data_IF_032025292720
#
_entry.id   IF_032025292720
#
_cell.length_a   1.000
_cell.length_b   1.000
_cell.length_c   1.000
_cell.angle_alpha   90.00
_cell.angle_beta   90.00
_cell.angle_gamma   90.00
#
_symmetry.space_group_name_H-M   'P 1'
#
loop_
_entity.id
_entity.type
_entity.pdbx_description
1 polymer ?
#
# COMPACT_ATOMS: atom_id res chain seq x y z
N UNK A 1 38.00 17.42 -2.29
CA UNK A 1 37.50 16.60 -2.37
C UNK A 1 36.02 16.98 -2.14
N UNK A 2 35.30 16.95 -3.26
CA UNK A 2 34.04 18.14 -3.29
C UNK A 2 32.74 17.00 -3.36
N UNK A 3 32.06 16.81 -1.86
CA UNK A 3 30.96 16.21 -1.69
C UNK A 3 29.63 15.83 -2.26
N UNK A 4 29.48 14.60 -2.82
CA UNK A 4 28.33 14.00 -3.53
C UNK A 4 26.90 14.65 -3.67
N UNK A 5 26.83 16.31 -4.54
CA UNK A 5 25.72 16.61 -4.30
C UNK A 5 24.47 15.85 -5.02
N UNK A 6 23.49 15.49 -3.75
CA UNK A 6 22.42 14.24 -3.59
C UNK A 6 21.30 14.39 -4.47
N UNK A 7 21.85 14.55 -5.38
CA UNK A 7 20.33 14.51 -6.95
C UNK A 7 19.56 12.76 -6.69
N UNK A 8 19.68 12.39 -5.20
CA UNK A 8 18.96 11.37 -5.30
C UNK A 8 16.93 11.33 -5.05
N UNK A 9 16.56 12.33 -5.12
CA UNK A 9 14.97 12.42 -4.39
C UNK A 9 14.33 11.79 -5.61
N UNK A 10 14.58 12.45 -7.13
CA UNK A 10 13.95 12.14 -7.94
C UNK A 10 13.78 10.80 -8.06
N UNK A 11 14.83 10.05 -7.95
CA UNK A 11 14.63 8.41 -8.83
C UNK A 11 14.34 7.26 -7.82
N UNK A 12 14.07 8.05 -6.35
CA UNK A 12 14.05 6.97 -5.09
C UNK A 12 12.39 7.21 -5.15
N UNK A 13 11.84 8.37 -5.49
CA UNK A 13 10.36 8.36 -5.67
C UNK A 13 9.80 8.00 -6.97
N UNK A 14 10.50 7.70 -8.22
CA UNK A 14 10.44 7.14 -8.99
C UNK A 14 10.04 5.35 -9.27
N UNK A 15 10.93 5.19 -8.81
CA UNK A 15 11.46 3.59 -8.16
C UNK A 15 10.38 3.20 -7.06
N UNK A 16 10.06 4.11 -6.40
CA UNK A 16 8.87 3.66 -5.64
C UNK A 16 7.44 3.99 -5.86
N UNK A 17 7.16 4.64 -6.86
CA UNK A 17 6.32 4.82 -7.56
C UNK A 17 6.06 3.52 -8.74
N UNK A 18 6.85 2.68 -9.02
CA UNK A 18 7.10 1.63 -9.68
C UNK A 18 6.87 0.21 -9.21
N UNK A 19 7.37 0.51 -7.95
CA UNK A 19 6.99 -0.95 -7.09
C UNK A 19 5.53 -0.50 -6.32
N UNK A 20 5.20 0.62 -6.32
CA UNK A 20 3.60 0.37 -5.54
C UNK A 20 2.73 0.40 -6.63
N UNK A 21 3.17 0.56 -8.08
CA UNK A 21 1.84 -0.11 -9.32
C UNK A 21 2.46 -1.69 -9.19
N UNK A 22 3.54 -2.15 -8.99
CA UNK A 22 3.48 -4.05 -8.92
C UNK A 22 2.77 -4.31 -7.39
N UNK A 23 2.81 -3.81 -6.59
CA UNK A 23 1.92 -4.38 -5.53
C UNK A 23 0.59 -4.17 -5.22
N UNK A 24 -0.13 -2.42 -6.42
CA UNK A 24 -1.10 -2.17 -6.61
C UNK A 24 -1.89 -3.51 -7.68
N UNK A 25 -0.69 -4.22 -8.79
CA UNK A 25 -1.50 -5.26 -9.49
C UNK A 25 -1.65 -6.62 -8.64
N UNK A 26 -0.70 -6.70 -7.71
CA UNK A 26 -0.59 -8.05 -6.52
C UNK A 26 -2.53 -7.90 -5.67
N UNK A 27 -2.26 -6.68 -5.54
CA UNK A 27 -4.06 -6.54 -4.44
C UNK A 27 -5.06 -6.84 -5.58
N UNK A 28 -4.84 -5.76 -6.88
CA UNK A 28 -5.82 -6.27 -7.84
C UNK A 28 -6.53 -8.15 -7.96
N UNK A 29 -5.69 -8.48 -8.28
CA UNK A 29 -5.70 -9.75 -8.45
C UNK A 29 -6.25 -10.50 -7.17
N UNK A 30 -5.97 -10.25 -5.84
CA UNK A 30 -6.30 -11.32 -4.68
C UNK A 30 -7.56 -10.29 -4.29
N UNK A 31 -8.11 -9.24 -4.57
CA UNK A 31 -9.69 -8.04 -4.06
C UNK A 31 -10.87 -8.97 -4.30
N UNK A 32 -11.03 -9.96 -5.59
CA UNK A 32 -12.26 -10.45 -6.13
C UNK A 32 -12.44 -11.91 -5.46
N UNK A 33 -10.91 -12.52 -4.83
CA UNK A 33 -11.36 -13.72 -3.78
C UNK A 33 -11.02 -13.22 -2.13
N UNK A 34 -10.87 -12.01 -1.66
CA UNK A 34 -11.59 -11.47 -0.74
C UNK A 34 -12.67 -11.03 -0.52
N UNK A 35 -13.54 -9.96 -1.76
CA UNK A 35 -14.27 -9.13 -1.52
C UNK A 35 -15.99 -10.33 -1.44
N UNK A 36 -15.98 -11.72 -2.16
CA UNK A 36 -16.72 -12.47 -1.82
C UNK A 36 -16.78 -13.24 -0.84
N UNK A 37 -15.70 -13.15 -0.04
CA UNK A 37 -15.50 -13.72 1.38
C UNK A 37 -15.37 -12.58 3.01
N UNK A 38 -15.10 -11.66 2.37
CA UNK A 38 -14.71 -10.77 3.32
C UNK A 38 -15.53 -8.98 3.32
N UNK A 39 -16.69 -9.04 2.39
CA UNK A 39 -16.98 -8.06 1.86
C UNK A 39 -17.85 -6.72 2.88
N UNK A 40 -18.40 -7.44 4.02
CA UNK A 40 -18.67 -6.90 5.42
C UNK A 40 -17.45 -6.38 6.00
N UNK A 41 -16.68 -7.35 6.14
CA UNK A 41 -15.27 -6.82 7.17
C UNK A 41 -14.81 -6.13 7.36
N UNK A 42 -14.24 -5.04 8.17
CA UNK A 42 -13.47 -4.05 8.22
C UNK A 42 -12.61 -3.93 7.89
N UNK A 43 -11.20 -4.76 7.42
CA UNK A 43 -10.56 -5.23 6.91
C UNK A 43 -10.47 -5.13 5.29
N UNK A 44 -11.62 -5.52 4.97
CA UNK A 44 -12.32 -5.17 3.28
C UNK A 44 -12.31 -3.76 3.37
N UNK A 45 -13.18 -3.24 3.56
CA UNK A 45 -13.39 -1.62 3.73
C UNK A 45 -12.21 -0.77 3.76
N UNK A 46 -11.24 -0.92 4.60
CA UNK A 46 -10.55 0.09 4.83
C UNK A 46 -9.25 -0.81 3.23
N UNK A 47 -9.54 -1.69 2.74
CA UNK A 47 -8.41 -1.92 1.76
C UNK A 47 -9.29 -1.01 0.41
N UNK A 48 -10.86 -0.95 0.34
CA UNK A 48 -11.26 -0.40 -0.70
C UNK A 48 -11.19 0.88 -0.36
N UNK A 49 -10.42 2.06 0.88
CA UNK A 49 -10.22 2.80 0.91
C UNK A 49 -8.90 2.89 0.62
N UNK A 50 -7.86 2.09 0.68
CA UNK A 50 -6.56 2.16 0.05
C UNK A 50 -6.37 2.31 -1.13
N UNK A 51 -6.99 1.16 -1.75
CA UNK A 51 -7.29 1.06 -3.51
C UNK A 51 -8.10 2.57 -4.23
N UNK A 52 -8.54 3.46 -3.55
CA UNK A 52 -9.16 4.70 -3.94
C UNK A 52 -7.78 5.91 -3.77
N UNK A 53 -7.11 6.04 -3.30
CA UNK A 53 -6.31 6.21 -2.92
C UNK A 53 -5.28 6.45 -3.86
N UNK A 54 -4.78 4.84 -4.04
CA UNK A 54 -4.10 4.50 -4.89
C UNK A 54 -4.05 4.75 -6.97
N UNK A 55 -5.24 4.30 -6.30
CA UNK A 55 -5.96 5.12 -8.00
C UNK A 55 -5.70 6.22 -8.07
N UNK A 56 -6.58 7.27 -7.13
CA UNK A 56 -5.83 9.07 -7.60
C UNK A 56 -4.64 9.26 -7.46
N UNK A 57 -3.94 8.50 -6.57
CA UNK A 57 -2.31 8.66 -6.44
C UNK A 57 -1.68 8.60 -8.73
N UNK A 58 -2.07 7.70 -8.89
CA UNK A 58 -1.50 7.06 -10.27
C UNK A 58 -2.42 8.23 -11.23
N UNK A 59 -3.59 8.24 -11.23
CA UNK A 59 -4.43 9.35 -11.92
C UNK A 59 -3.91 10.63 -11.89
N UNK A 60 -3.42 10.69 -10.81
CA UNK A 60 -3.09 12.50 -10.96
C UNK A 60 -1.82 12.70 -10.75
N UNK A 61 -0.76 11.73 -9.87
CA UNK A 61 0.37 12.10 -9.27
C UNK A 61 0.49 12.87 -8.16
N UNK A 62 -0.87 12.93 -7.65
CA UNK A 62 -0.68 14.32 -6.47
C UNK A 62 0.01 13.47 -5.36
N UNK A 63 0.32 13.87 -4.64
CA UNK A 63 0.93 13.42 -3.25
C UNK A 63 0.13 14.27 -2.52
N UNK A 64 -0.53 14.79 -2.06
CA UNK A 64 -1.09 16.15 -1.13
C UNK A 64 -2.03 14.73 -0.07
N UNK A 65 -2.27 13.87 -0.44
CA UNK A 65 -2.87 12.44 -0.08
C UNK A 65 -2.27 11.47 0.88
N UNK A 66 -0.80 11.66 0.39
CA UNK A 66 0.32 10.68 0.85
C UNK A 66 -0.10 10.52 2.41
N UNK A 67 -0.25 11.39 2.97
CA UNK A 67 -0.32 10.70 4.84
C UNK A 67 -1.49 10.25 4.72
N UNK A 68 -2.77 10.29 4.18
CA UNK A 68 -3.90 9.65 4.74
C UNK A 68 -4.15 8.37 3.54
N UNK A 69 -2.83 8.13 3.08
CA UNK A 69 -3.03 6.73 2.35
C UNK A 69 -1.85 6.37 3.12
N UNK A 70 -1.16 6.37 4.00
CA UNK A 70 -0.37 5.83 4.59
C UNK A 70 -0.96 5.31 5.68
N UNK A 71 -1.78 6.19 6.69
CA UNK A 71 -2.61 5.42 7.57
C UNK A 71 -3.34 4.52 7.32
N UNK A 72 -4.09 4.34 5.76
CA UNK A 72 -5.07 3.73 5.43
C UNK A 72 -4.42 2.20 5.45
N UNK A 73 -2.91 2.76 4.61
CA UNK A 73 -2.27 1.44 4.55
C UNK A 73 -2.15 0.77 5.52
N UNK A 74 -1.19 0.98 6.74
CA UNK A 74 -1.10 1.02 7.93
C UNK A 74 -2.34 -0.23 8.26
N UNK A 75 -3.56 0.79 8.46
CA UNK A 75 -4.43 0.40 9.04
C UNK A 75 -4.89 -0.65 8.56
N UNK A 76 -5.15 -0.86 7.37
CA UNK A 76 -5.27 -2.16 6.47
C UNK A 76 -4.39 -3.27 6.78
N UNK A 77 -3.43 -3.01 7.05
CA UNK A 77 -2.17 -3.83 7.40
C UNK A 77 -2.58 -4.60 8.94
N UNK A 78 -2.39 -3.73 9.98
CA UNK A 78 -2.62 -4.47 11.48
C UNK A 78 -3.98 -5.18 11.17
N UNK A 79 -5.39 -4.58 10.44
CA UNK A 79 -6.47 -5.74 10.34
C UNK A 79 -6.47 -6.63 9.50
N UNK A 80 -5.43 -6.85 8.72
CA UNK A 80 -4.60 -8.67 7.80
C UNK A 80 -4.47 -9.05 8.54
N UNK A 81 -3.14 -8.70 9.50
CA UNK A 81 -2.11 -9.39 10.50
C UNK A 81 -3.61 -9.85 11.76
N UNK A 82 -4.34 -9.05 11.97
CA UNK A 82 -5.13 -9.80 13.32
C UNK A 82 -5.85 -10.71 12.61
N UNK A 83 -6.48 -11.08 11.29
CA UNK A 83 -7.03 -12.10 10.79
C UNK A 83 -5.78 -12.87 10.42
N UNK A 84 -4.78 -13.01 10.20
CA UNK A 84 -4.06 -13.91 10.39
C UNK A 84 -3.80 -14.66 11.92
N UNK A 85 -3.53 -14.01 12.64
CA UNK A 85 -3.90 -13.99 13.82
C UNK A 85 -4.82 -15.25 14.33
N UNK A 86 -5.96 -14.75 14.02
CA UNK A 86 -7.31 -15.50 13.83
C UNK A 86 -7.70 -16.52 12.86
N UNK A 87 -6.46 -17.19 12.07
CA UNK A 87 -6.53 -17.89 11.56
C UNK A 87 -7.78 -17.90 10.45
N UNK A 88 -8.29 -16.41 10.33
CA UNK A 88 -9.26 -15.60 8.89
C UNK A 88 -8.84 -15.98 8.11
N UNK A 89 -9.13 -16.57 6.62
CA UNK A 89 -8.90 -17.04 5.52
C UNK A 89 -6.95 -16.66 4.87
N UNK A 90 -6.22 -17.57 5.53
CA UNK A 90 -5.47 -17.05 6.18
C UNK A 90 -4.04 -16.76 4.63
N UNK A 91 -5.02 -17.59 3.28
CA UNK A 91 -3.55 -17.65 2.40
C UNK A 91 -3.25 -16.10 1.66
N UNK A 92 -4.64 -15.55 1.85
CA UNK A 92 -5.36 -14.31 1.08
C UNK A 92 -5.23 -12.98 2.22
N UNK A 93 -5.11 -13.40 3.39
CA UNK A 93 -4.62 -12.25 4.54
C UNK A 93 -3.10 -12.09 4.94
N UNK A 94 -2.41 -13.44 4.26
CA UNK A 94 -0.73 -13.25 4.23
C UNK A 94 -0.35 -12.07 2.55
N UNK A 95 -1.06 -12.63 2.01
CA UNK A 95 -0.88 -12.03 0.94
C UNK A 95 -1.03 -10.68 0.91
N UNK A 96 -2.51 -10.29 1.49
CA UNK A 96 -3.14 -8.59 1.83
C UNK A 96 -1.92 -8.11 2.80
N UNK A 97 -2.02 -8.82 4.05
CA UNK A 97 -0.60 -8.07 4.83
C UNK A 97 0.93 -7.83 4.33
N UNK A 98 1.38 -8.65 3.71
CA UNK A 98 2.84 -8.57 3.18
C UNK A 98 2.52 -7.40 2.28
N UNK A 99 2.04 -7.17 0.75
CA UNK A 99 1.62 -6.11 0.41
C UNK A 99 1.16 -4.64 1.12
N UNK A 100 0.54 -4.68 1.95
CA UNK A 100 0.23 -3.26 2.96
C UNK A 100 1.77 -2.83 3.59
N UNK A 101 2.46 -4.20 3.89
CA UNK A 101 3.88 -4.21 4.67
C UNK A 101 4.77 -2.80 3.77
N UNK A 102 4.55 -3.73 2.54
CA UNK A 102 5.60 -3.02 1.47
C UNK A 102 4.63 -1.61 0.92
N UNK A 103 3.62 -1.59 0.77
CA UNK A 103 3.17 -0.37 0.52
C UNK A 103 3.69 0.67 1.37
N UNK A 104 3.65 0.10 2.87
CA UNK A 104 3.48 1.44 3.94
C UNK A 104 5.15 1.37 3.71
N UNK A 105 6.18 0.84 3.27
CA UNK A 105 7.63 1.02 3.20
C UNK A 105 7.80 2.20 2.23
N UNK A 106 7.54 1.58 1.23
CA UNK A 106 7.21 2.40 0.03
C UNK A 106 7.21 3.98 0.00
N UNK A 107 5.86 4.08 0.36
CA UNK A 107 5.78 5.15 0.88
C UNK A 107 5.95 6.15 2.12
N UNK A 108 6.30 5.39 2.95
CA UNK A 108 7.17 6.27 3.92
C UNK A 108 8.96 6.55 3.09
N UNK A 109 9.01 6.08 2.26
CA UNK A 109 10.39 6.39 1.30
C UNK A 109 9.88 7.54 0.44
N UNK A 110 9.17 7.77 -0.09
CA UNK A 110 8.44 8.68 -0.89
C UNK A 110 8.22 9.78 0.04
N UNK A 111 7.72 9.79 1.24
CA UNK A 111 7.48 10.75 2.48
C UNK A 111 9.07 11.48 2.29
N UNK A 112 10.24 10.32 2.87
CA UNK A 112 11.01 10.93 3.50
C UNK A 112 12.35 11.76 2.36
N UNK A 113 11.65 11.60 0.96
CA UNK A 113 12.34 11.94 -0.31
C UNK A 113 11.63 13.54 -0.99
N UNK A 114 10.70 13.61 -0.33
CA UNK A 114 9.80 15.14 -0.71
C UNK A 114 9.76 16.35 0.39
#
# INVERSE_FOLDING_TARGET
MEGSNTKLQPQVVKSCLVNIRKEDQILNRVKYKVKNQQRHQKSFKVFCKVSKLLKKLFATKDLSQLDDLIAAVEKCGELFHWNIEKKLFVPYSVIMYSSMSRLFFLLSNIKKAI
#
